data_IF_990556428686
#
_entry.id   IF_990556428686
#
_cell.length_a   1.000
_cell.length_b   1.000
_cell.length_c   1.000
_cell.angle_alpha   90.00
_cell.angle_beta   90.00
_cell.angle_gamma   90.00
#
_symmetry.space_group_name_H-M   'P 1'
#
loop_
_entity.id
_entity.type
_entity.pdbx_description
1 polymer ?
#
# COMPACT_ATOMS: atom_id res chain seq x y z
N UNK A 1 34.42 -11.63 -3.89
CA UNK A 1 33.92 -10.17 -3.98
C UNK A 1 33.27 -10.11 -4.39
N UNK A 2 31.97 -9.58 -4.21
CA UNK A 2 30.86 -8.93 -5.14
C UNK A 2 31.32 -7.50 -5.99
N UNK A 3 30.22 -6.96 -7.37
CA UNK A 3 30.99 -6.19 -7.88
C UNK A 3 30.59 -4.89 -7.38
N UNK A 4 29.60 -4.55 -5.81
CA UNK A 4 29.66 -3.60 -5.29
C UNK A 4 30.57 -3.26 -4.41
N UNK A 5 31.55 -4.28 -3.49
CA UNK A 5 32.53 -4.51 -3.05
C UNK A 5 33.91 -3.55 -3.93
N UNK A 6 33.97 -3.49 -4.84
CA UNK A 6 34.70 -2.73 -5.72
C UNK A 6 35.22 -1.43 -5.78
N UNK A 7 33.66 -1.19 -5.71
CA UNK A 7 32.91 0.62 -5.67
C UNK A 7 33.42 1.40 -4.98
N UNK A 8 33.47 0.60 -3.47
CA UNK A 8 33.63 1.28 -2.27
C UNK A 8 35.77 1.57 -2.12
N UNK A 9 35.98 0.66 -2.81
CA UNK A 9 37.50 1.06 -2.37
C UNK A 9 38.12 1.50 -3.04
N UNK A 10 37.76 2.04 -4.41
CA UNK A 10 38.30 2.62 -5.38
C UNK A 10 38.15 4.06 -4.76
N UNK A 11 37.41 4.67 -3.65
CA UNK A 11 36.85 5.99 -3.45
C UNK A 11 37.57 6.27 -2.17
N UNK A 12 38.32 5.65 -1.67
CA UNK A 12 39.32 5.44 -0.33
C UNK A 12 40.55 6.22 -0.49
N UNK A 13 41.09 6.21 -1.10
CA UNK A 13 42.36 7.50 -1.66
C UNK A 13 42.23 8.82 -1.14
N UNK A 14 43.17 9.14 -0.29
CA UNK A 14 43.25 10.39 0.12
C UNK A 14 41.76 11.24 0.64
N UNK A 15 41.47 10.95 2.18
CA UNK A 15 41.46 12.18 3.28
C UNK A 15 41.83 11.27 4.66
N UNK A 16 42.68 12.29 5.24
CA UNK A 16 42.95 11.67 6.91
C UNK A 16 41.66 12.65 7.52
N UNK A 17 40.56 12.30 7.89
CA UNK A 17 39.52 12.63 8.76
C UNK A 17 38.70 11.56 9.45
N UNK A 18 39.02 11.19 10.62
CA UNK A 18 38.22 10.14 11.79
C UNK A 18 36.96 10.46 11.43
N UNK A 19 35.95 10.27 10.42
CA UNK A 19 34.49 10.63 10.44
C UNK A 19 34.13 8.82 10.84
N UNK A 20 33.03 8.54 11.74
CA UNK A 20 32.81 7.56 12.15
C UNK A 20 32.02 7.07 11.10
N UNK A 21 32.53 5.99 10.57
CA UNK A 21 31.77 5.20 9.38
C UNK A 21 30.44 4.97 9.56
N UNK A 22 29.47 5.19 9.03
CA UNK A 22 28.11 4.81 9.39
C UNK A 22 28.06 3.20 8.68
N UNK A 23 27.84 2.52 9.44
CA UNK A 23 27.41 1.22 9.03
C UNK A 23 26.03 1.14 8.12
N UNK A 24 26.09 1.17 7.25
CA UNK A 24 24.75 0.89 6.20
C UNK A 24 23.72 -0.28 6.73
N UNK A 25 22.80 -0.12 7.48
CA UNK A 25 22.16 -1.42 7.81
C UNK A 25 20.66 -0.88 6.92
N UNK A 26 20.68 -2.20 6.65
CA UNK A 26 19.51 -2.36 5.23
C UNK A 26 18.64 -2.68 5.82
N UNK A 27 17.08 -2.71 5.90
CA UNK A 27 15.89 -3.28 6.53
C UNK A 27 15.08 -3.93 5.54
N UNK A 28 14.74 -5.02 5.13
CA UNK A 28 13.71 -5.77 4.12
C UNK A 28 12.57 -5.33 5.22
N UNK A 29 11.25 -4.97 4.03
CA UNK A 29 10.03 -4.69 4.61
C UNK A 29 8.75 -5.55 3.46
N UNK A 30 8.29 -6.66 4.46
CA UNK A 30 7.62 -7.09 3.59
C UNK A 30 6.35 -6.46 3.41
N UNK A 31 5.59 -6.43 2.40
CA UNK A 31 4.28 -6.06 2.39
C UNK A 31 3.84 -6.02 1.14
N UNK A 32 2.14 -6.15 0.94
CA UNK A 32 1.19 -6.40 0.01
C UNK A 32 1.57 -4.96 -1.15
N UNK A 33 2.20 -5.05 -2.40
CA UNK A 33 2.64 -4.25 -3.51
C UNK A 33 1.57 -3.97 -4.43
N UNK A 34 1.02 -4.88 -5.03
CA UNK A 34 0.14 -5.08 -5.98
C UNK A 34 -1.32 -5.43 -5.37
N UNK A 35 -2.28 -4.84 -4.82
CA UNK A 35 -3.78 -5.11 -5.07
C UNK A 35 -4.42 -5.82 -6.16
N UNK A 36 -4.35 -6.78 -6.41
CA UNK A 36 -5.24 -7.61 -7.84
C UNK A 36 -6.65 -8.04 -7.01
N UNK A 37 -7.54 -7.94 -7.09
CA UNK A 37 -9.15 -9.12 -6.88
C UNK A 37 -8.67 -10.42 -7.18
N UNK A 38 -8.38 -10.75 -8.00
CA UNK A 38 -7.92 -11.83 -8.08
C UNK A 38 -7.40 -13.03 -7.22
N UNK A 39 -6.04 -12.24 -6.71
CA UNK A 39 -5.24 -12.66 -5.40
C UNK A 39 -5.09 -12.16 -4.13
N UNK A 40 -6.51 -11.94 -3.76
CA UNK A 40 -7.03 -10.97 -2.53
C UNK A 40 -7.69 -12.49 -2.30
N UNK A 41 -7.43 -12.74 -0.95
CA UNK A 41 -7.96 -13.28 -0.13
C UNK A 41 -8.16 -12.52 1.47
N UNK A 42 -9.69 -12.14 1.68
CA UNK A 42 -9.85 -11.45 3.04
C UNK A 42 -10.31 -12.08 4.40
N UNK A 43 -10.84 -13.40 3.80
CA UNK A 43 -10.90 -14.43 4.98
C UNK A 43 -9.69 -15.04 5.24
N UNK A 44 -8.78 -15.27 4.69
CA UNK A 44 -7.34 -15.47 5.01
C UNK A 44 -6.90 -14.34 6.52
N UNK A 45 -6.40 -14.91 7.92
CA UNK A 45 -6.20 -14.32 8.66
C UNK A 45 -4.77 -13.72 8.59
N UNK A 46 -4.05 -14.21 7.64
CA UNK A 46 -2.42 -14.01 7.61
C UNK A 46 -2.36 -12.77 6.72
N UNK A 47 -3.19 -12.93 5.65
CA UNK A 47 -3.64 -11.54 4.68
C UNK A 47 -4.10 -10.25 5.50
N UNK A 48 -5.41 -10.89 5.71
CA UNK A 48 -6.15 -9.98 6.46
C UNK A 48 -4.91 -8.92 7.71
N UNK A 49 -4.41 -9.66 7.99
CA UNK A 49 -3.52 -9.22 9.36
C UNK A 49 -2.23 -8.45 8.55
N UNK A 50 -1.84 -8.75 8.11
CA UNK A 50 -0.92 -7.66 6.94
C UNK A 50 -1.57 -6.73 6.30
N UNK A 51 -2.54 -6.76 5.97
CA UNK A 51 -3.55 -5.25 5.27
C UNK A 51 -3.97 -4.51 6.41
N UNK A 52 -4.19 -4.78 7.41
CA UNK A 52 -4.55 -3.86 8.26
C UNK A 52 -3.27 -3.05 9.05
N UNK A 53 -2.47 -3.62 9.34
CA UNK A 53 -1.40 -3.05 9.14
C UNK A 53 -0.68 -2.63 8.65
N UNK A 54 -0.52 -2.37 7.10
CA UNK A 54 -0.21 -1.35 6.10
C UNK A 54 -1.06 -0.63 5.80
N UNK A 55 -2.56 -0.85 6.47
CA UNK A 55 -3.51 0.58 6.46
C UNK A 55 -3.26 1.02 7.44
N UNK A 56 -3.05 0.61 8.51
CA UNK A 56 -3.01 1.48 9.50
C UNK A 56 -1.67 2.45 9.65
N UNK A 57 -0.32 1.80 9.00
CA UNK A 57 0.92 3.19 8.45
C UNK A 57 0.22 3.66 7.23
N UNK A 58 -0.51 3.43 6.55
CA UNK A 58 -1.14 4.39 5.68
C UNK A 58 -1.87 5.77 5.93
N UNK A 59 -2.54 5.12 7.12
CA UNK A 59 -3.17 6.22 7.56
C UNK A 59 -2.11 7.10 8.59
N UNK A 60 -1.15 6.87 9.57
CA UNK A 60 -1.03 7.46 10.06
C UNK A 60 0.08 8.57 8.70
N UNK A 61 0.45 8.01 7.92
CA UNK A 61 1.39 8.61 7.00
C UNK A 61 0.58 9.41 6.02
N UNK A 62 -0.73 9.70 6.46
CA UNK A 62 -1.38 10.84 5.71
C UNK A 62 -1.97 10.59 4.32
N UNK A 63 -1.88 8.95 3.81
CA UNK A 63 -1.61 8.72 2.60
C UNK A 63 -3.32 8.45 2.00
N UNK A 64 -4.58 8.96 3.10
CA UNK A 64 -5.50 8.71 2.74
C UNK A 64 -6.62 10.23 3.21
N UNK A 65 -7.56 10.69 2.07
CA UNK A 65 -8.19 12.16 3.12
C UNK A 65 -9.37 11.34 3.83
N UNK A 66 -8.80 11.77 5.19
CA UNK A 66 -9.90 11.26 6.88
C UNK A 66 -10.59 12.51 6.68
N UNK A 67 -11.91 12.42 6.91
CA UNK A 67 -12.90 13.38 7.68
C UNK A 67 -12.92 12.95 9.35
N UNK A 68 -13.43 14.16 10.15
CA UNK A 68 -13.27 14.37 11.83
C UNK A 68 -14.39 12.87 11.96
N UNK A 69 -15.64 12.71 11.36
CA UNK A 69 -16.36 11.71 11.68
C UNK A 69 -15.68 10.42 11.13
N UNK A 70 -15.00 9.83 10.96
CA UNK A 70 -14.21 8.71 9.91
C UNK A 70 -12.75 8.52 10.94
N UNK A 71 -12.96 10.07 11.58
CA UNK A 71 -10.96 9.70 12.37
C UNK A 71 -11.98 9.39 13.67
N UNK A 72 -13.22 9.55 14.33
CA UNK A 72 -13.71 8.68 15.36
C UNK A 72 -13.96 7.67 15.29
N UNK A 73 -14.83 7.35 13.98
CA UNK A 73 -15.13 5.76 13.61
C UNK A 73 -13.55 4.91 13.28
N UNK A 74 -12.42 5.01 12.90
CA UNK A 74 -11.80 4.17 12.84
C UNK A 74 -10.67 4.50 14.40
N UNK A 75 -10.99 5.44 15.47
CA UNK A 75 -10.37 5.70 16.38
C UNK A 75 -11.37 4.41 17.67
N UNK A 76 -12.46 4.56 17.46
CA UNK A 76 -12.98 3.72 18.01
C UNK A 76 -13.05 2.15 17.75
N UNK A 77 -13.05 2.02 16.59
CA UNK A 77 -12.49 0.38 16.34
C UNK A 77 -11.33 0.43 17.10
N UNK A 78 -10.27 1.18 16.53
CA UNK A 78 -9.21 0.75 17.16
C UNK A 78 -8.81 0.68 18.50
N UNK A 79 -9.64 1.47 19.14
CA UNK A 79 -9.50 1.11 20.74
C UNK A 79 -10.40 -0.07 21.27
N UNK A 80 -11.70 -0.96 20.44
CA UNK A 80 -12.11 -2.10 20.90
C UNK A 80 -11.01 -2.95 20.24
N UNK A 81 -10.26 -3.16 19.52
CA UNK A 81 -9.04 -3.82 18.55
C UNK A 81 -8.16 -4.13 19.71
N UNK A 82 -7.62 -2.53 20.80
CA UNK A 82 -6.83 -2.61 21.62
C UNK A 82 -6.69 -2.47 23.43
N UNK A 83 -8.07 -2.47 23.50
CA UNK A 83 -8.86 -1.99 25.05
C UNK A 83 -9.53 -3.05 24.96
N UNK A 84 -10.35 -3.39 24.20
CA UNK A 84 -11.52 -4.47 24.17
C UNK A 84 -12.63 -3.86 24.29
N UNK A 85 -13.88 -4.32 25.25
CA UNK A 85 -15.16 -3.37 25.51
C UNK A 85 -15.13 -2.09 26.15
N UNK A 86 -15.72 -1.04 25.94
CA UNK A 86 -15.45 0.01 26.83
C UNK A 86 -16.38 -0.03 28.10
N UNK A 87 -15.14 0.51 29.44
CA UNK A 87 -15.59 0.40 30.60
C UNK A 87 -16.40 1.57 31.27
N UNK A 88 -16.69 1.49 32.27
CA UNK A 88 -17.50 3.05 32.60
C UNK A 88 -16.19 3.57 33.20
N UNK A 89 -14.86 3.66 33.07
CA UNK A 89 -13.89 4.25 33.38
C UNK A 89 -13.43 5.38 32.55
N UNK A 90 -12.76 6.39 32.94
CA UNK A 90 -12.33 7.64 31.77
C UNK A 90 -11.63 7.14 30.97
N UNK A 91 -11.67 6.66 29.60
CA UNK A 91 -10.26 6.16 28.62
C UNK A 91 -10.22 7.30 28.00
N UNK A 92 -8.61 7.14 28.11
CA UNK A 92 -7.98 8.43 27.31
C UNK A 92 -7.47 7.73 25.89
N UNK A 93 -8.83 8.17 25.07
CA UNK A 93 -8.57 7.32 23.85
C UNK A 93 -6.97 8.28 22.75
N UNK A 94 -6.08 9.20 23.34
CA UNK A 94 -5.48 9.93 22.38
C UNK A 94 -3.93 8.91 21.93
N UNK A 95 -3.71 7.83 22.91
CA UNK A 95 -2.89 7.06 22.79
C UNK A 95 -3.25 6.05 21.94
N UNK A 96 -4.48 5.56 21.58
CA UNK A 96 -4.98 4.64 20.56
C UNK A 96 -5.11 5.74 19.30
N UNK A 97 -5.62 6.75 19.67
CA UNK A 97 -5.42 7.39 18.13
C UNK A 97 -4.45 7.81 17.32
N UNK A 98 -3.20 7.65 18.38
CA UNK A 98 -2.06 7.50 17.54
C UNK A 98 -1.19 6.50 17.31
N UNK A 99 -1.70 5.37 16.92
CA UNK A 99 -1.41 4.23 16.69
C UNK A 99 -2.30 3.90 15.36
N UNK A 100 -3.56 5.17 14.96
CA UNK A 100 -4.13 4.40 14.08
C UNK A 100 -4.39 5.73 12.98
N UNK A 101 -3.98 7.01 13.38
CA UNK A 101 -4.11 8.39 12.97
C UNK A 101 -2.92 9.06 12.69
N UNK A 102 -3.06 10.37 11.66
CA UNK A 102 -1.75 11.31 12.02
C UNK A 102 -1.65 11.70 13.01
N UNK A 103 -0.89 12.44 13.20
CA UNK A 103 -0.71 13.52 14.28
C UNK A 103 -1.90 14.89 14.48
N UNK A 104 -1.86 15.40 13.54
CA UNK A 104 -2.58 16.61 12.77
C UNK A 104 -4.14 16.18 13.06
N UNK A 105 -4.88 14.77 12.71
CA UNK A 105 -5.92 14.69 13.44
C UNK A 105 -6.07 14.25 14.87
N UNK A 106 -5.00 13.35 15.54
CA UNK A 106 -5.38 13.41 16.93
C UNK A 106 -5.36 14.32 17.85
N UNK A 107 -4.80 15.60 17.70
CA UNK A 107 -4.82 16.63 18.59
C UNK A 107 -6.31 17.32 18.83
N UNK A 108 -7.30 17.24 17.15
CA UNK A 108 -8.71 17.55 17.70
C UNK A 108 -9.74 16.54 17.76
N UNK A 109 -9.29 15.18 18.42
CA UNK A 109 -10.72 14.65 18.60
C UNK A 109 -11.41 14.62 19.19
N UNK A 110 -12.67 14.78 19.48
CA UNK A 110 -13.58 14.66 20.79
C UNK A 110 -13.99 13.27 20.86
N UNK A 111 -12.99 13.45 22.71
CA UNK A 111 -12.83 11.66 23.59
C UNK A 111 -14.45 11.92 23.35
N UNK A 112 -15.42 12.50 23.84
CA UNK A 112 -16.84 12.21 23.62
C UNK A 112 -17.52 10.83 23.08
N UNK A 113 -17.30 11.83 21.48
CA UNK A 113 -17.83 10.74 20.90
C UNK A 113 -17.29 9.36 20.33
N UNK A 114 -16.21 9.57 20.75
CA UNK A 114 -14.98 8.48 20.28
C UNK A 114 -15.56 7.29 21.25
N UNK A 115 -15.82 7.81 22.67
CA UNK A 115 -16.21 6.68 24.20
C UNK A 115 -17.98 6.27 23.13
N UNK A 116 -18.75 7.01 22.85
CA UNK A 116 -20.05 6.70 22.27
C UNK A 116 -20.01 5.43 21.23
N UNK A 117 -19.00 6.16 20.27
CA UNK A 117 -19.20 4.97 19.53
C UNK A 117 -18.41 3.43 20.00
N UNK A 118 -17.15 3.82 20.28
CA UNK A 118 -16.36 2.44 21.36
C UNK A 118 -17.60 1.47 21.99
N UNK A 119 -18.30 2.57 23.09
CA UNK A 119 -19.80 1.74 23.54
C UNK A 119 -20.69 1.10 23.02
N UNK A 120 -20.81 1.47 21.57
CA UNK A 120 -21.63 1.14 20.65
C UNK A 120 -21.04 -0.68 20.21
N UNK A 121 -19.89 -0.59 20.05
CA UNK A 121 -18.93 -1.57 19.74
C UNK A 121 -18.90 -2.51 20.60
N UNK A 122 -19.64 -3.13 21.61
CA UNK A 122 -19.93 -3.51 23.28
C UNK A 122 -20.18 -5.05 23.17
N UNK A 123 -19.19 -6.24 22.97
CA UNK A 123 -19.32 -7.58 22.78
C UNK A 123 -19.05 -7.73 21.30
N UNK A 124 -18.35 -7.11 20.30
CA UNK A 124 -17.57 -7.25 19.31
C UNK A 124 -16.04 -7.40 19.70
N UNK A 125 -15.90 -8.54 19.04
CA UNK A 125 -14.54 -8.78 18.85
C UNK A 125 -13.41 -8.12 18.46
N UNK A 126 -11.86 -8.32 18.86
CA UNK A 126 -11.03 -7.71 18.40
C UNK A 126 -11.14 -7.99 16.38
N UNK A 127 -11.29 -9.35 16.10
CA UNK A 127 -11.23 -9.70 15.21
C UNK A 127 -12.10 -8.87 14.20
N UNK A 128 -13.58 -9.08 15.14
CA UNK A 128 -15.17 -8.27 14.37
C UNK A 128 -14.45 -6.74 13.86
N UNK A 129 -13.58 -6.22 15.06
CA UNK A 129 -13.67 -4.80 14.94
C UNK A 129 -11.94 -4.67 13.40
N UNK A 130 -11.06 -5.60 13.84
CA UNK A 130 -10.40 -5.16 12.55
C UNK A 130 -11.09 -5.60 11.11
N UNK A 131 -12.45 -6.31 11.07
CA UNK A 131 -12.85 -6.27 9.96
C UNK A 131 -13.81 -5.35 9.89
N UNK A 132 -13.99 -4.48 10.69
CA UNK A 132 -15.49 -3.40 10.24
C UNK A 132 -14.84 -2.64 10.29
N UNK A 133 -12.86 -2.01 10.54
CA UNK A 133 -12.00 -1.43 10.35
C UNK A 133 -12.00 -1.27 8.73
N UNK A 134 -11.36 -2.69 8.59
CA UNK A 134 -11.29 -2.64 7.11
C UNK A 134 -11.82 -2.30 5.64
N UNK A 135 -13.73 -2.75 6.20
CA UNK A 135 -14.41 -2.42 5.67
C UNK A 135 -15.16 -0.94 5.43
N UNK A 136 -14.58 -0.19 6.69
CA UNK A 136 -14.77 1.08 6.75
C UNK A 136 -14.04 1.91 5.40
N UNK A 137 -12.56 1.16 5.39
CA UNK A 137 -11.54 2.05 4.53
C UNK A 137 -11.96 1.21 3.15
N UNK A 138 -12.53 -0.15 3.33
CA UNK A 138 -13.01 -0.85 1.91
C UNK A 138 -13.97 0.47 1.16
N UNK A 139 -14.70 1.18 1.91
CA UNK A 139 -15.58 1.64 0.94
C UNK A 139 -15.42 3.60 0.76
N UNK A 140 -14.07 3.20 0.82
CA UNK A 140 -13.45 4.35 0.47
C UNK A 140 -12.75 4.37 -1.12
N UNK A 141 -13.58 5.22 -1.98
CA UNK A 141 -12.46 4.98 -3.60
C UNK A 141 -10.94 5.20 -3.83
N UNK A 142 -10.77 4.36 -4.31
CA UNK A 142 -9.11 3.87 -4.82
C UNK A 142 -8.71 3.63 -3.21
N UNK A 143 -9.45 2.71 -2.50
CA UNK A 143 -8.38 2.64 -0.65
C UNK A 143 -7.29 1.56 -0.90
N UNK A 144 -7.22 0.95 -2.24
CA UNK A 144 -6.19 0.14 -3.29
C UNK A 144 -5.25 0.76 -3.89
N UNK A 145 -5.57 1.89 -4.14
CA UNK A 145 -4.60 2.79 -4.82
C UNK A 145 -3.08 3.43 -3.96
N UNK A 146 -2.05 3.23 -4.92
CA UNK A 146 -0.93 3.74 -4.17
C UNK A 146 -0.63 5.34 -4.82
N UNK A 147 -0.67 6.19 -3.38
CA UNK A 147 -0.90 7.47 -4.38
C UNK A 147 0.48 8.44 -4.21
N UNK A 148 0.60 9.30 -4.88
CA UNK A 148 1.83 10.12 -5.10
C UNK A 148 1.23 11.41 -5.59
N UNK A 149 2.48 11.88 -4.76
CA UNK A 149 2.41 13.72 -4.72
C UNK A 149 3.21 13.92 -6.08
N UNK A 150 2.12 15.33 -6.96
CA UNK A 150 2.75 15.64 -8.22
C UNK A 150 2.34 16.77 -8.19
N UNK A 151 2.98 16.90 -9.24
CA UNK A 151 2.47 18.96 -9.71
C UNK A 151 2.29 18.41 -11.20
N UNK A 152 1.27 19.72 -11.62
CA UNK A 152 1.41 19.55 -13.22
C UNK A 152 1.28 21.20 -13.61
N UNK A 153 1.63 21.41 -14.69
CA UNK A 153 1.63 22.74 -15.49
C UNK A 153 1.01 23.09 -16.93
N UNK A 154 0.60 22.07 -17.27
CA UNK A 154 0.22 22.57 -18.56
C UNK A 154 -1.05 22.25 -18.86
N UNK A 155 -1.99 22.03 -17.97
CA UNK A 155 -3.55 21.87 -17.84
C UNK A 155 -4.84 22.77 -17.14
N UNK A 156 -4.67 24.02 -17.90
CA UNK A 156 -5.16 24.88 -16.69
C UNK A 156 -6.80 24.70 -16.09
N UNK A 157 -7.22 23.72 -16.31
CA UNK A 157 -8.56 23.89 -15.63
C UNK A 157 -8.25 22.53 -14.23
N UNK A 158 -7.08 22.52 -14.29
CA UNK A 158 -6.39 21.22 -12.91
C UNK A 158 -5.65 22.50 -11.87
N UNK A 159 -5.82 21.84 -10.85
CA UNK A 159 -5.10 22.51 -9.57
C UNK A 159 -3.33 22.10 -9.75
N UNK A 160 -2.88 22.66 -9.22
CA UNK A 160 -0.51 22.93 -9.91
C UNK A 160 -0.56 21.71 -8.91
N UNK A 161 -0.82 21.40 -7.79
CA UNK A 161 -0.77 20.31 -7.07
C UNK A 161 -1.52 18.77 -7.18
N UNK A 162 -1.82 17.81 -7.39
CA UNK A 162 -2.33 16.72 -7.27
C UNK A 162 -1.96 15.64 -6.90
N UNK A 163 -2.63 14.96 -6.41
CA UNK A 163 -2.61 13.40 -6.30
C UNK A 163 -2.75 12.56 -7.67
N UNK A 164 -1.79 11.69 -8.06
CA UNK A 164 -1.77 10.35 -8.38
C UNK A 164 -2.16 8.83 -7.51
N UNK A 165 -2.93 8.46 -8.27
CA UNK A 165 -2.78 6.97 -7.70
C UNK A 165 -2.86 6.04 -8.57
N UNK A 166 -2.61 5.36 -8.64
CA UNK A 166 -2.24 4.07 -9.90
C UNK A 166 -2.82 2.98 -8.76
N UNK A 167 -3.76 2.32 -9.61
CA UNK A 167 -4.28 0.48 -8.97
C UNK A 167 -4.53 -0.34 -9.90
N UNK A 168 -5.20 -1.13 -9.63
CA UNK A 168 -5.94 -2.65 -10.66
C UNK A 168 -6.33 -1.64 -11.94
N UNK A 169 -7.48 -0.69 -11.64
CA UNK A 169 -8.10 -0.35 -12.88
C UNK A 169 -7.46 0.36 -13.71
N UNK A 170 -6.22 1.73 -13.18
CA UNK A 170 -5.40 1.87 -13.97
C UNK A 170 -4.88 3.08 -13.51
N UNK A 171 -4.66 4.45 -13.95
CA UNK A 171 -4.21 6.04 -13.45
C UNK A 171 -5.23 6.87 -12.82
N UNK A 172 -5.38 7.90 -11.90
CA UNK A 172 -6.56 8.35 -11.40
C UNK A 172 -5.76 9.77 -10.72
N UNK A 173 -5.98 10.57 -11.62
CA UNK A 173 -5.40 11.97 -11.37
C UNK A 173 -6.43 12.47 -10.09
N UNK A 174 -6.30 12.95 -8.52
CA UNK A 174 -6.95 13.48 -7.59
C UNK A 174 -6.50 14.76 -7.33
N UNK A 175 -7.62 15.31 -6.89
CA UNK A 175 -7.44 16.98 -6.14
C UNK A 175 -6.80 16.64 -5.03
N UNK A 176 -6.01 17.22 -4.58
CA UNK A 176 -4.84 16.83 -3.25
C UNK A 176 -5.50 16.87 -1.95
N UNK A 177 -5.32 16.06 -1.71
CA UNK A 177 -5.88 15.36 -0.02
C UNK A 177 -7.69 15.90 -0.04
N UNK A 178 -7.88 15.05 -1.50
CA UNK A 178 -9.41 14.91 -1.61
C UNK A 178 -9.30 13.28 -1.76
N UNK A 179 -10.45 12.54 -2.32
CA UNK A 179 -10.81 11.56 -2.82
C UNK A 179 -11.63 11.26 -3.89
N UNK A 180 -11.47 13.17 -4.85
CA UNK A 180 -12.17 13.25 -5.90
C UNK A 180 -11.75 13.33 -7.03
N UNK A 181 -11.98 12.38 -8.22
CA UNK A 181 -11.17 12.30 -9.14
C UNK A 181 -11.17 13.43 -10.34
N UNK A 182 -9.97 14.00 -10.90
CA UNK A 182 -10.17 14.88 -11.57
C UNK A 182 -10.59 13.98 -13.04
N UNK A 183 -9.60 12.54 -13.31
CA UNK A 183 -9.88 11.81 -14.46
C UNK A 183 -9.27 10.81 -14.69
N UNK A 184 -9.64 9.72 -15.09
CA UNK A 184 -9.34 7.68 -14.77
C UNK A 184 -8.86 7.90 -16.19
N UNK A 185 -7.70 6.78 -16.39
CA UNK A 185 -7.43 6.37 -17.26
C UNK A 185 -7.25 4.87 -16.99
N UNK A 186 -7.85 4.05 -17.93
CA UNK A 186 -7.80 2.25 -17.99
C UNK A 186 -6.19 2.30 -18.65
N UNK A 187 -5.80 1.22 -18.19
CA UNK A 187 -4.77 0.40 -18.94
C UNK A 187 -4.50 0.16 -20.51
N UNK A 188 -5.63 -0.13 -21.18
CA UNK A 188 -5.62 0.38 -22.12
C UNK A 188 -5.73 1.48 -23.11
N UNK A 189 -5.97 2.42 -22.44
CA UNK A 189 -6.15 3.63 -23.08
C UNK A 189 -4.55 3.88 -23.06
N UNK A 190 -3.65 4.01 -21.97
CA UNK A 190 -2.11 4.13 -21.99
C UNK A 190 -1.64 3.71 -23.56
N UNK A 191 -1.03 4.94 -23.82
CA UNK A 191 -0.20 4.28 -25.39
C UNK A 191 1.01 4.43 -24.54
N UNK A 192 1.77 5.17 -23.74
CA UNK A 192 3.36 4.99 -23.48
C UNK A 192 3.44 5.88 -22.15
N UNK A 193 4.04 5.70 -21.50
CA UNK A 193 5.17 6.73 -20.44
C UNK A 193 6.25 6.40 -20.44
N UNK A 194 7.02 7.57 -20.00
CA UNK A 194 8.30 8.11 -20.03
C UNK A 194 8.48 8.63 -18.86
N UNK A 195 9.04 7.76 -17.94
CA UNK A 195 9.71 8.06 -16.89
C UNK A 195 11.14 9.44 -16.77
N UNK A 196 11.42 10.42 -16.42
CA UNK A 196 12.79 11.26 -16.38
C UNK A 196 13.04 11.86 -14.77
N UNK A 197 14.12 12.38 -14.72
CA UNK A 197 14.15 12.97 -13.27
C UNK A 197 13.39 14.07 -13.13
N UNK A 198 12.76 14.04 -12.18
CA UNK A 198 11.34 14.91 -11.54
C UNK A 198 10.28 14.94 -11.78
N UNK A 199 10.13 14.08 -13.15
CA UNK A 199 9.12 14.07 -14.16
C UNK A 199 8.93 12.85 -14.99
N UNK A 200 6.92 13.07 -15.74
CA UNK A 200 7.00 11.83 -15.62
C UNK A 200 6.03 12.29 -16.62
N UNK A 201 5.85 11.79 -17.83
CA UNK A 201 5.08 11.90 -19.15
C UNK A 201 4.48 10.28 -19.67
N UNK A 202 2.90 11.24 -19.66
CA UNK A 202 1.74 9.26 -19.76
C UNK A 202 0.86 10.54 -21.30
N UNK A 203 0.80 9.30 -22.14
CA UNK A 203 0.45 9.56 -23.36
C UNK A 203 -0.66 8.74 -23.36
N UNK A 204 -1.97 9.03 -23.10
CA UNK A 204 -3.63 8.55 -23.28
C UNK A 204 -4.19 8.43 -24.09
N UNK A 205 -4.73 7.54 -24.67
CA UNK A 205 -5.99 7.69 -25.71
C UNK A 205 -6.01 6.76 -26.35
N UNK A 206 -6.50 7.54 -28.16
CA UNK A 206 -6.16 6.17 -28.98
C UNK A 206 -5.33 7.00 -29.94
N UNK A 207 -4.91 6.24 -31.04
CA UNK A 207 -4.05 6.29 -32.33
C UNK A 207 -4.73 7.55 -32.80
N UNK A 208 -5.62 7.57 -33.06
CA UNK A 208 -6.40 9.09 -33.68
C UNK A 208 -6.66 10.35 -32.85
N UNK A 209 -6.79 9.81 -31.15
CA UNK A 209 -6.90 11.41 -30.29
C UNK A 209 -6.04 10.85 -29.31
N UNK A 210 -4.52 11.28 -29.06
CA UNK A 210 -4.33 11.47 -28.23
C UNK A 210 -4.46 12.33 -26.97
N UNK A 211 -3.83 12.75 -26.04
CA UNK A 211 -3.90 13.58 -24.85
C UNK A 211 -2.32 13.48 -23.90
N UNK A 212 -1.53 14.25 -24.00
CA UNK A 212 -0.62 14.31 -23.22
C UNK A 212 -0.47 14.53 -21.72
N UNK A 213 -0.19 13.97 -20.81
CA UNK A 213 -0.33 14.29 -19.47
C UNK A 213 1.44 14.48 -18.90
N UNK A 214 1.82 15.91 -18.31
CA UNK A 214 2.96 15.64 -17.81
C UNK A 214 2.51 16.31 -16.38
N UNK A 215 3.63 15.31 -15.43
CA UNK A 215 3.76 15.72 -14.25
C UNK A 215 5.14 15.42 -13.44
N UNK A 216 5.27 16.11 -12.74
CA UNK A 216 6.40 16.51 -11.82
C UNK A 216 6.30 16.03 -10.77
N UNK A 217 7.47 15.10 -10.43
CA UNK A 217 7.50 14.17 -9.07
C UNK A 217 8.99 13.53 -9.23
N UNK A 218 9.39 13.50 -7.61
CA UNK A 218 10.85 12.74 -7.51
C UNK A 218 10.85 11.08 -7.91
N UNK A 219 9.52 10.85 -7.85
CA UNK A 219 8.76 9.67 -7.58
C UNK A 219 8.34 9.08 -9.05
N UNK A 220 8.52 9.75 -10.25
CA UNK A 220 8.50 9.28 -11.63
C UNK A 220 9.14 7.69 -11.91
N UNK A 221 10.18 7.45 -11.20
CA UNK A 221 10.80 6.15 -11.72
C UNK A 221 9.74 5.04 -10.86
N UNK A 222 9.41 5.69 -9.91
CA UNK A 222 8.38 4.57 -9.16
C UNK A 222 7.46 4.36 -10.07
N UNK A 223 6.54 5.54 -10.05
CA UNK A 223 5.30 5.16 -10.60
C UNK A 223 5.13 4.16 -12.04
N UNK A 224 6.07 5.05 -12.84
CA UNK A 224 6.55 4.31 -13.87
C UNK A 224 6.60 2.19 -13.90
N UNK A 225 7.14 2.20 -13.24
CA UNK A 225 7.52 0.65 -12.40
C UNK A 225 6.41 0.08 -12.66
N UNK A 226 5.31 0.73 -11.13
CA UNK A 226 4.23 0.12 -10.58
C UNK A 226 3.21 0.58 -11.91
N UNK A 227 3.30 1.08 -12.41
CA UNK A 227 2.41 0.87 -14.17
C UNK A 227 2.72 -0.14 -14.91
N UNK A 228 4.10 -0.73 -15.39
CA UNK A 228 4.79 -1.37 -15.68
C UNK A 228 4.11 -3.12 -14.92
N UNK A 229 4.33 -2.98 -13.52
CA UNK A 229 4.15 -4.48 -12.95
C UNK A 229 2.54 -4.55 -12.80
N UNK A 230 1.83 -3.72 -12.78
CA UNK A 230 0.94 -3.99 -12.99
C UNK A 230 -0.24 -4.39 -14.41
N UNK A 231 0.32 -3.79 -15.69
CA UNK A 231 0.26 -3.98 -16.73
C UNK A 231 0.76 -5.52 -17.17
N UNK A 232 1.75 -5.91 -16.48
CA UNK A 232 2.47 -7.25 -17.10
C UNK A 232 1.53 -8.14 -16.59
N UNK A 233 0.98 -7.92 -15.43
CA UNK A 233 -0.12 -8.76 -14.46
C UNK A 233 -1.46 -9.07 -15.08
N UNK A 234 -1.70 -8.13 -15.69
CA UNK A 234 -2.96 -7.96 -16.14
C UNK A 234 -2.96 -8.42 -17.41
N UNK A 235 -2.15 -8.14 -18.54
CA UNK A 235 -2.25 -9.04 -19.58
C UNK A 235 -1.26 -10.22 -20.04
N UNK A 236 -1.31 -10.93 -18.65
CA UNK A 236 -0.75 -12.36 -18.52
C UNK A 236 -1.86 -13.56 -18.71
N UNK A 237 -1.96 -14.13 -19.41
CA UNK A 237 -3.26 -14.86 -19.93
C UNK A 237 -3.08 -16.05 -18.46
N UNK A 238 -3.15 -15.64 -17.37
CA UNK A 238 -3.32 -16.61 -16.62
C UNK A 238 -4.65 -17.58 -16.13
N UNK A 239 -4.35 -19.05 -16.55
CA UNK A 239 -4.62 -20.28 -16.24
C UNK A 239 -4.05 -20.40 -14.43
N UNK A 240 -5.20 -19.72 -13.51
CA UNK A 240 -4.86 -20.04 -12.49
C UNK A 240 -6.08 -21.12 -12.01
N UNK A 241 -6.72 -21.98 -11.47
CA UNK A 241 -7.73 -22.53 -11.18
C UNK A 241 -7.82 -21.64 -9.48
N UNK A 242 -9.20 -21.32 -9.44
CA UNK A 242 -9.93 -20.67 -7.99
C UNK A 242 -9.37 -21.72 -6.74
N UNK A 243 -8.72 -22.05 -5.94
CA UNK A 243 -8.33 -23.02 -4.58
C UNK A 243 -9.85 -22.80 -4.23
N UNK A 244 -10.99 -23.73 -4.76
CA UNK A 244 -11.81 -24.05 -4.57
C UNK A 244 -11.51 -24.90 -3.36
N UNK A 245 -12.76 -24.07 -2.32
CA UNK A 245 -13.23 -24.30 -1.08
C UNK A 245 -14.10 -25.58 -0.71
N UNK A 246 -13.40 -26.58 -1.05
CA UNK A 246 -14.34 -28.15 -1.19
C UNK A 246 -14.27 -28.69 -0.18
N UNK A 247 -15.17 -28.41 0.52
CA UNK A 247 -15.51 -29.57 2.08
C UNK A 247 -15.52 -30.92 1.02
N UNK A 248 -14.69 -31.96 1.53
CA UNK A 248 -15.04 -33.37 1.63
C UNK A 248 -14.17 -34.20 2.31
N UNK A 249 -14.54 -34.75 3.21
CA UNK A 249 -14.00 -35.43 4.03
C UNK A 249 -12.62 -36.66 3.14
N UNK A 250 -11.40 -37.37 3.78
CA UNK A 250 -10.92 -38.26 3.46
C UNK A 250 -9.16 -38.19 3.97
N UNK A 251 -8.85 -39.35 5.00
CA UNK A 251 -7.34 -39.70 5.44
C UNK A 251 -7.09 -40.03 4.00
N UNK A 252 -5.44 -39.49 3.96
CA UNK A 252 -4.54 -39.62 3.90
C UNK A 252 -3.31 -39.41 2.75
N UNK A 253 -1.98 -39.34 3.68
CA UNK A 253 -0.55 -39.26 3.55
C UNK A 253 0.11 -38.21 2.34
N UNK A 254 0.54 -37.19 2.26
CA UNK A 254 2.11 -36.68 1.76
C UNK A 254 1.81 -35.18 1.81
N UNK A 255 2.81 -34.69 2.92
CA UNK A 255 3.03 -32.89 2.76
C UNK A 255 3.75 -32.84 1.79
N UNK A 256 3.60 -32.45 0.58
CA UNK A 256 3.56 -31.75 -0.59
C UNK A 256 3.73 -30.49 -0.15
N UNK A 257 5.01 -29.81 0.06
CA UNK A 257 4.86 -28.23 0.31
C UNK A 257 5.15 -27.52 -1.41
N UNK A 258 4.14 -26.67 -1.42
CA UNK A 258 4.35 -26.18 -2.86
C UNK A 258 5.44 -25.54 -3.22
N UNK A 259 6.00 -26.15 -4.44
CA UNK A 259 7.49 -26.00 -5.26
C UNK A 259 7.02 -24.95 -5.55
N UNK A 260 8.02 -23.22 -5.36
CA UNK A 260 8.05 -22.17 -5.69
C UNK A 260 8.78 -22.05 -6.86
N UNK A 261 7.92 -21.68 -8.02
CA UNK A 261 8.61 -21.42 -9.28
C UNK A 261 9.92 -20.51 -9.74
N UNK A 262 10.35 -19.79 -8.24
CA UNK A 262 11.63 -19.02 -8.41
C UNK A 262 12.32 -19.88 -7.57
N UNK A 263 12.51 -21.17 -7.18
CA UNK A 263 13.38 -21.33 -6.25
C UNK A 263 14.19 -22.88 -7.11
N UNK A 264 14.81 -22.59 -8.01
CA UNK A 264 15.94 -23.88 -8.11
C UNK A 264 16.31 -24.15 -6.86
N UNK A 265 16.87 -25.47 -6.49
CA UNK A 265 17.66 -25.86 -5.72
C UNK A 265 19.09 -25.80 -6.12
N UNK A 266 19.61 -25.86 -4.69
CA UNK A 266 21.02 -25.39 -4.83
C UNK A 266 22.05 -26.59 -5.47
N UNK A 267 22.75 -26.58 -6.32
CA UNK A 267 23.04 -27.58 -7.39
C UNK A 267 24.09 -28.57 -6.10
N UNK A 268 23.82 -29.80 -6.52
CA UNK A 268 24.67 -31.01 -5.17
C UNK A 268 25.92 -31.10 -5.49
N UNK A 269 26.67 -30.48 -4.77
CA UNK A 269 28.34 -31.02 -4.89
C UNK A 269 28.91 -32.55 -4.70
N UNK A 270 28.71 -33.11 -5.44
CA UNK A 270 29.20 -34.47 -4.99
C UNK A 270 30.32 -34.56 -4.83
N UNK A 271 30.54 -35.03 -3.87
CA UNK A 271 31.84 -35.65 -2.99
C UNK A 271 32.70 -36.36 -3.65
N UNK A 272 33.49 -36.40 -4.83
CA UNK A 272 34.66 -37.69 -5.42
C UNK A 272 35.31 -38.12 -4.35
N UNK A 273 34.82 -39.58 -4.13
CA UNK A 273 35.71 -40.23 -3.61
C UNK A 273 37.18 -40.78 -4.12
#
# INVERSE_FOLDING_TARGET
MSKWERYRNANTGTANTSKPIRKHSHIFLFKKHLFLDQYMDLDDPVEKELLYHQVLHGLRCDRFPVTDNEAVMLTSLQAQVELGDCEDNVIEYRQVSCHCLPSRLVTNLPNEDIAMHHQSLRGMTSAEAKKAFLNLIKSWPLHRATIFDVMQSFTSNWPRVLWLAVDQAGLHLLEHRSRNALCSYEYDSILSYSPAVNCLMIITGSDKKQSKIILTTSQAFQVANLIREYTEVLQSPQSFKKRESGRKNGMNGSNSRPVSILHKPAPAIEMQT
#
